data_IF_171147965790
#
_entry.id   IF_171147965790
#
_cell.length_a   1.000
_cell.length_b   1.000
_cell.length_c   1.000
_cell.angle_alpha   90.00
_cell.angle_beta   90.00
_cell.angle_gamma   90.00
#
_symmetry.space_group_name_H-M   'P 1'
#
loop_
_entity.id
_entity.type
_entity.pdbx_description
1 polymer ?
#
# COMPACT_ATOMS: atom_id res chain seq x y z
N UNK A 1 2.98 -27.53 -6.41
CA UNK A 1 2.72 -25.73 -7.15
C UNK A 1 1.77 -25.39 -6.65
N UNK A 2 2.63 -23.77 -6.32
CA UNK A 2 1.63 -22.51 -5.86
C UNK A 2 0.87 -22.59 -6.11
N UNK A 3 -0.79 -22.76 -5.66
CA UNK A 3 -2.22 -22.87 -6.20
C UNK A 3 -1.78 -20.74 -6.55
N UNK A 4 -2.36 -20.69 -7.90
CA UNK A 4 -2.31 -19.12 -7.76
C UNK A 4 -3.85 -18.58 -7.60
N UNK A 5 -4.87 -19.50 -7.20
CA UNK A 5 -6.84 -19.24 -7.23
C UNK A 5 -6.28 -19.09 -5.52
N UNK A 6 -5.37 -19.59 -4.42
CA UNK A 6 -5.24 -19.26 -3.47
C UNK A 6 -5.04 -17.96 -3.20
N UNK A 7 -4.28 -17.16 -3.34
CA UNK A 7 -3.24 -15.88 -3.32
C UNK A 7 -3.87 -14.78 -3.96
N UNK A 8 -4.60 -15.07 -5.14
CA UNK A 8 -5.22 -13.91 -6.07
C UNK A 8 -6.77 -14.65 -6.90
N UNK A 9 -8.00 -14.09 -6.13
CA UNK A 9 -9.01 -14.40 -5.98
C UNK A 9 -9.88 -14.27 -6.78
N UNK A 10 -8.83 -12.59 -7.85
CA UNK A 10 -9.44 -11.60 -9.10
C UNK A 10 -8.88 -12.47 -9.94
N UNK A 11 -9.41 -12.15 -11.63
CA UNK A 11 -9.03 -12.40 -12.75
C UNK A 11 -7.37 -12.08 -12.77
N UNK A 12 -6.34 -12.78 -13.02
CA UNK A 12 -5.15 -12.98 -12.81
C UNK A 12 -4.54 -13.97 -14.04
N UNK A 13 -3.67 -12.59 -14.74
CA UNK A 13 -3.55 -12.92 -16.31
C UNK A 13 -1.65 -13.00 -15.96
N UNK A 14 -0.74 -14.03 -16.83
CA UNK A 14 0.70 -13.76 -16.84
C UNK A 14 1.09 -13.75 -18.34
N UNK A 15 1.63 -12.66 -18.31
CA UNK A 15 1.71 -12.24 -20.18
C UNK A 15 3.42 -12.60 -19.89
N UNK A 16 3.68 -13.19 -20.96
CA UNK A 16 5.62 -13.48 -21.48
C UNK A 16 5.82 -12.16 -22.05
N UNK A 17 6.84 -11.09 -21.96
CA UNK A 17 7.38 -10.79 -22.82
C UNK A 17 8.44 -10.59 -23.26
N UNK A 18 8.68 -10.16 -24.48
CA UNK A 18 10.19 -10.27 -25.12
C UNK A 18 10.91 -9.74 -24.35
N UNK A 19 11.02 -8.81 -23.98
CA UNK A 19 12.25 -7.58 -23.30
C UNK A 19 12.02 -7.56 -21.66
N UNK A 20 12.31 -8.21 -21.11
CA UNK A 20 11.90 -7.67 -19.77
C UNK A 20 13.08 -6.10 -18.97
N UNK A 21 13.62 -5.85 -19.70
CA UNK A 21 14.14 -4.85 -19.43
C UNK A 21 13.81 -3.44 -19.96
N UNK A 22 12.63 -3.36 -20.52
CA UNK A 22 11.69 -2.27 -20.67
C UNK A 22 10.67 -1.98 -19.29
N UNK A 23 10.30 -3.14 -18.51
CA UNK A 23 9.87 -2.98 -17.57
C UNK A 23 10.80 -3.06 -15.81
N UNK A 24 12.11 -3.04 -16.35
CA UNK A 24 13.24 -3.18 -15.18
C UNK A 24 12.80 -1.85 -14.03
N UNK A 25 12.46 -0.79 -14.79
CA UNK A 25 12.59 0.55 -13.92
C UNK A 25 10.94 0.57 -13.19
N UNK A 26 9.93 -0.10 -14.08
CA UNK A 26 8.94 -0.13 -13.40
C UNK A 26 8.82 -0.91 -11.33
N UNK A 27 9.69 -1.75 -11.38
CA UNK A 27 9.61 -2.17 -10.05
C UNK A 27 8.24 -3.26 -9.57
N UNK A 28 7.92 -2.85 -8.47
CA UNK A 28 6.35 -3.38 -8.13
C UNK A 28 5.72 -2.49 -7.72
N UNK A 29 4.79 -2.74 -8.75
CA UNK A 29 3.57 -1.51 -8.55
C UNK A 29 2.03 -2.26 -8.23
N UNK A 30 1.12 -1.53 -8.12
CA UNK A 30 0.11 -1.61 -7.94
C UNK A 30 -0.91 -0.11 -8.81
N UNK A 31 -1.76 -0.32 -9.70
CA UNK A 31 -2.57 0.76 -10.30
C UNK A 31 -3.82 0.40 -9.98
N UNK A 32 -4.61 0.84 -9.15
CA UNK A 32 -6.53 0.44 -8.56
C UNK A 32 -6.93 2.27 -9.00
N UNK A 33 -7.95 2.16 -9.65
CA UNK A 33 -9.04 2.50 -10.33
C UNK A 33 -10.12 2.57 -9.73
N UNK A 34 -11.36 2.84 -9.24
CA UNK A 34 -12.42 2.97 -8.86
C UNK A 34 -13.59 4.03 -9.34
N UNK A 35 -14.46 3.79 -9.99
CA UNK A 35 -15.28 4.56 -10.47
C UNK A 35 -16.43 4.10 -9.39
N UNK A 36 -16.95 5.34 -8.82
CA UNK A 36 -18.04 5.22 -8.43
C UNK A 36 -19.34 6.43 -8.56
N UNK A 37 -20.66 6.35 -8.08
CA UNK A 37 -21.64 7.02 -8.14
C UNK A 37 -22.24 7.56 -7.23
N UNK A 38 -22.39 8.75 -7.67
CA UNK A 38 -23.19 9.55 -5.92
C UNK A 38 -24.61 10.51 -6.98
N UNK A 39 -25.74 9.85 -6.49
CA UNK A 39 -26.94 9.85 -7.43
C UNK A 39 -27.65 9.22 -8.72
N UNK A 40 -27.52 9.65 -9.71
CA UNK A 40 -27.80 8.98 -11.50
C UNK A 40 -26.29 9.44 -12.14
N UNK A 41 -25.19 9.90 -11.75
CA UNK A 41 -24.11 9.89 -12.37
C UNK A 41 -22.77 9.31 -11.32
N UNK A 42 -21.98 9.09 -12.97
CA UNK A 42 -21.06 8.31 -11.86
C UNK A 42 -19.67 9.56 -12.38
N UNK A 43 -19.60 10.28 -10.73
CA UNK A 43 -18.84 11.64 -10.66
C UNK A 43 -18.07 11.61 -9.76
N UNK A 44 -17.75 10.20 -9.04
CA UNK A 44 -16.58 10.07 -8.37
C UNK A 44 -15.39 8.85 -8.86
N UNK A 45 -14.35 9.25 -8.45
CA UNK A 45 -13.14 8.56 -8.96
C UNK A 45 -12.33 8.52 -7.96
N UNK A 46 -11.63 7.39 -7.55
CA UNK A 46 -10.25 6.94 -6.75
C UNK A 46 -9.38 6.42 -7.53
N UNK A 47 -7.90 6.77 -7.57
CA UNK A 47 -6.75 6.64 -8.38
C UNK A 47 -5.62 6.41 -7.52
N UNK A 48 -5.32 4.78 -7.43
CA UNK A 48 -4.41 4.45 -6.30
C UNK A 48 -3.17 4.16 -7.15
N UNK A 49 -1.88 4.55 -7.37
CA UNK A 49 -0.69 4.20 -7.94
C UNK A 49 0.59 4.04 -7.18
N UNK A 50 0.99 3.04 -7.01
CA UNK A 50 2.17 2.94 -5.66
C UNK A 50 3.12 2.34 -6.68
N UNK A 51 4.58 2.50 -6.66
CA UNK A 51 5.66 2.29 -7.70
C UNK A 51 6.93 2.06 -6.54
N UNK A 52 6.96 0.95 -6.36
CA UNK A 52 8.14 0.43 -5.03
C UNK A 52 9.39 -0.35 -4.90
N UNK A 53 10.24 -0.30 -4.67
CA UNK A 53 11.45 -1.32 -4.68
C UNK A 53 10.98 -2.02 -3.15
N UNK A 54 10.75 -3.20 -3.60
CA UNK A 54 10.23 -4.31 -2.89
C UNK A 54 10.95 -4.31 -1.53
N UNK A 55 12.26 -4.89 -1.54
CA UNK A 55 13.25 -4.65 -0.31
C UNK A 55 13.51 -3.36 0.47
N UNK A 56 13.68 -2.57 -0.16
CA UNK A 56 13.39 -0.89 0.47
C UNK A 56 12.23 -1.21 0.93
N UNK A 57 11.61 -0.65 0.11
CA UNK A 57 9.94 -0.60 1.07
C UNK A 57 9.57 -1.50 2.61
N UNK A 58 9.88 -3.06 2.08
CA UNK A 58 9.85 -3.59 3.69
C UNK A 58 10.50 -3.70 4.68
N UNK A 59 11.72 -3.20 4.09
CA UNK A 59 12.26 -2.34 5.28
C UNK A 59 12.07 -1.24 6.26
N UNK A 60 11.28 -0.07 5.48
CA UNK A 60 11.16 0.99 5.66
C UNK A 60 9.61 0.82 6.44
N UNK A 61 9.00 -0.45 6.07
CA UNK A 61 7.33 -0.77 6.72
C UNK A 61 8.13 -1.64 7.96
N UNK A 62 9.13 -2.45 8.64
CA UNK A 62 9.54 -2.61 9.04
C UNK A 62 9.51 -1.68 10.37
N UNK A 63 10.83 -0.28 9.87
CA UNK A 63 11.52 -0.01 11.16
C UNK A 63 10.13 1.14 11.05
N UNK A 64 8.87 1.48 10.70
CA UNK A 64 8.02 2.15 10.69
C UNK A 64 7.00 1.68 11.51
N UNK A 65 6.59 0.06 11.96
CA UNK A 65 6.00 -0.78 12.40
C UNK A 65 6.63 -0.73 13.73
N UNK A 66 8.13 -1.40 13.60
CA UNK A 66 8.46 -0.96 15.31
C UNK A 66 8.60 0.60 15.80
N UNK A 67 8.04 1.61 15.15
CA UNK A 67 8.00 2.88 15.48
C UNK A 67 6.34 3.19 16.34
N UNK A 68 5.57 2.36 15.39
CA UNK A 68 4.58 2.45 15.96
C UNK A 68 4.25 1.65 17.38
N UNK A 69 5.05 0.60 16.95
CA UNK A 69 4.71 -0.40 18.59
C UNK A 69 5.14 0.45 19.70
N UNK A 70 6.06 0.96 19.82
CA UNK A 70 6.70 2.08 20.55
C UNK A 70 5.32 2.88 21.60
N UNK A 71 4.42 3.50 20.58
CA UNK A 71 3.28 3.94 20.29
C UNK A 71 1.73 3.25 21.15
N UNK A 72 1.40 2.12 20.95
CA UNK A 72 1.10 1.34 20.68
C UNK A 72 0.42 0.55 22.78
N UNK A 73 -0.68 0.47 23.31
CA UNK A 73 -0.65 -0.43 23.91
C UNK A 73 -0.31 -2.04 23.79
N UNK A 74 0.03 -2.77 24.58
CA UNK A 74 0.24 -3.99 24.61
C UNK A 74 -0.72 -4.89 24.01
N UNK A 75 -0.19 -5.58 22.94
CA UNK A 75 -1.49 -6.54 21.92
C UNK A 75 -0.60 -6.90 20.64
N UNK A 76 -1.95 -7.54 20.10
CA UNK A 76 -1.28 -8.04 18.24
C UNK A 76 -2.51 -7.22 17.12
N UNK A 77 -1.97 -6.76 16.70
CA UNK A 77 -2.22 -5.07 15.44
C UNK A 77 -2.30 -6.28 14.47
N UNK A 78 -3.03 -5.49 13.14
CA UNK A 78 -2.57 -6.17 11.51
C UNK A 78 -2.65 -4.29 11.71
N UNK A 79 -2.27 -3.91 10.74
CA UNK A 79 -1.62 -2.88 9.68
C UNK A 79 -2.47 -1.86 9.33
N UNK A 80 -4.07 -2.24 9.13
CA UNK A 80 -4.63 -1.72 9.20
C UNK A 80 -5.72 -0.68 10.41
N UNK A 81 -5.46 -1.90 11.24
CA UNK A 81 -5.97 -1.21 12.47
C UNK A 81 -4.98 0.15 13.18
N UNK A 82 -3.68 0.08 12.82
CA UNK A 82 -2.93 1.25 13.52
C UNK A 82 -3.06 2.61 12.13
N UNK A 83 -3.16 3.45 13.07
CA UNK A 83 -3.67 5.32 12.73
C UNK A 83 -2.01 5.61 12.05
N UNK A 84 -1.97 6.14 10.57
CA UNK A 84 -1.20 6.35 9.90
C UNK A 84 -0.15 7.12 10.35
N UNK A 85 -0.58 7.96 11.31
CA UNK A 85 0.52 8.94 11.97
C UNK A 85 1.49 8.33 12.99
N UNK A 86 0.97 6.75 13.90
CA UNK A 86 1.72 5.79 14.76
C UNK A 86 3.21 5.71 13.70
N UNK A 87 3.29 5.90 12.72
CA UNK A 87 4.35 4.93 11.47
C UNK A 87 4.98 5.40 11.38
N UNK A 88 4.82 7.38 11.42
CA UNK A 88 5.62 8.44 11.38
C UNK A 88 6.33 8.99 12.68
N UNK A 89 7.70 9.52 12.43
CA UNK A 89 8.51 9.80 13.86
C UNK A 89 8.11 11.49 13.86
N UNK A 90 8.01 11.80 15.33
CA UNK A 90 7.26 12.55 15.56
C UNK A 90 6.35 12.82 16.61
N UNK A 91 6.27 14.09 17.05
CA UNK A 91 5.32 14.12 17.97
C UNK A 91 4.16 14.31 17.27
N UNK A 92 2.60 13.80 17.29
CA UNK A 92 1.21 13.59 17.03
C UNK A 92 0.82 14.81 16.63
N UNK A 93 0.73 16.20 17.28
CA UNK A 93 0.59 17.50 17.21
C UNK A 93 1.12 18.11 16.14
N UNK A 94 2.55 17.79 16.16
CA UNK A 94 3.26 18.62 15.00
C UNK A 94 2.92 17.69 13.88
N UNK A 95 3.18 16.53 13.67
CA UNK A 95 2.69 16.05 12.45
C UNK A 95 0.79 16.20 11.58
N UNK A 96 0.12 16.64 12.75
CA UNK A 96 -0.76 16.70 12.18
C UNK A 96 -1.32 18.38 11.72
N UNK A 97 -0.02 19.05 12.24
CA UNK A 97 0.33 20.59 11.52
C UNK A 97 0.76 20.11 10.49
N UNK A 98 1.78 19.62 10.11
CA UNK A 98 2.60 19.13 8.97
C UNK A 98 1.56 18.55 7.81
N UNK A 99 0.37 18.05 8.00
CA UNK A 99 -0.09 16.80 7.40
C UNK A 99 -1.45 17.63 6.97
N UNK A 100 -1.68 18.08 7.89
CA UNK A 100 -3.46 18.73 7.37
C UNK A 100 -3.19 20.49 6.83
#
# INVERSE_FOLDING_TARGET
LFPYTTLFRSDTRVLQVPDIDVLKDMGHGVLMERKGVSGSTQNQMFTFEMRINNPALTAQVMVASARASMKLAAGCYTLPEIAPMDFLPGDREELIAQLV
#
